data_IF_758772641179
#
_entry.id   IF_758772641179
#
_cell.length_a   1.000
_cell.length_b   1.000
_cell.length_c   1.000
_cell.angle_alpha   90.00
_cell.angle_beta   90.00
_cell.angle_gamma   90.00
#
_symmetry.space_group_name_H-M   'P 1'
#
loop_
_entity.id
_entity.type
_entity.pdbx_description
1 polymer ?
#
# COMPACT_ATOMS: atom_id res chain seq x y z
N UNK A 1 8.24 -23.50 -8.34
CA UNK A 1 7.75 -22.08 -8.73
C UNK A 1 9.06 -21.02 -8.30
N UNK A 2 9.33 -20.63 -10.19
CA UNK A 2 10.46 -19.61 -10.01
C UNK A 2 10.73 -18.43 -8.77
N UNK A 3 12.14 -18.29 -8.40
CA UNK A 3 12.83 -17.47 -7.44
C UNK A 3 12.30 -16.00 -8.08
N UNK A 4 12.34 -15.42 -9.17
CA UNK A 4 11.84 -14.54 -9.74
C UNK A 4 10.36 -14.03 -9.56
N UNK A 5 8.57 -15.37 -9.06
CA UNK A 5 7.94 -14.84 -8.57
C UNK A 5 7.64 -14.65 -6.92
N UNK A 6 8.97 -15.38 -6.08
CA UNK A 6 8.79 -15.63 -4.68
C UNK A 6 8.81 -13.75 -4.13
N UNK A 7 9.45 -13.33 -4.86
CA UNK A 7 9.78 -11.62 -4.50
C UNK A 7 8.57 -10.98 -4.41
N UNK A 8 7.82 -10.94 -4.84
CA UNK A 8 6.43 -10.23 -5.02
C UNK A 8 5.71 -10.83 -3.85
N UNK A 9 5.18 -11.81 -3.64
CA UNK A 9 4.54 -12.77 -2.63
C UNK A 9 4.61 -11.58 -1.37
N UNK A 10 5.43 -10.76 -0.79
CA UNK A 10 4.78 -9.79 0.35
C UNK A 10 3.98 -8.61 -0.18
N UNK A 11 4.11 -8.53 -1.56
CA UNK A 11 3.07 -7.40 -2.07
C UNK A 11 1.81 -7.68 -2.27
N UNK A 12 1.75 -8.73 -2.62
CA UNK A 12 0.82 -9.24 -2.81
C UNK A 12 -0.08 -9.57 -1.46
N UNK A 13 0.32 -10.20 -0.67
CA UNK A 13 0.14 -10.19 1.33
C UNK A 13 -0.15 -8.99 1.45
N UNK A 14 0.82 -7.81 1.35
CA UNK A 14 0.35 -6.64 2.04
C UNK A 14 -0.89 -5.98 1.36
N UNK A 15 -1.27 -6.03 0.01
CA UNK A 15 -2.22 -6.00 -1.06
C UNK A 15 -3.62 -6.51 -0.57
N UNK A 16 -3.89 -8.01 -0.07
CA UNK A 16 -4.64 -8.66 0.55
C UNK A 16 -4.80 -7.52 2.22
N UNK A 17 -4.33 -7.33 2.72
CA UNK A 17 -4.30 -7.46 4.52
C UNK A 17 -4.98 -5.84 3.95
N UNK A 18 -4.41 -4.94 3.05
CA UNK A 18 -4.77 -3.67 3.04
C UNK A 18 -6.36 -3.45 2.66
N UNK A 19 -6.76 -4.44 1.43
CA UNK A 19 -7.73 -4.18 0.90
C UNK A 19 -9.08 -4.93 2.01
N UNK A 20 -8.48 -6.08 2.82
CA UNK A 20 -9.44 -6.65 3.51
C UNK A 20 -9.82 -5.56 5.15
N UNK A 21 -9.04 -4.59 5.11
CA UNK A 21 -8.77 -3.39 5.91
C UNK A 21 -9.82 -2.30 5.83
N UNK A 22 -9.61 -2.01 4.40
CA UNK A 22 -10.93 -0.94 4.41
C UNK A 22 -12.33 -1.61 3.63
N UNK A 23 -12.13 -3.43 3.32
CA UNK A 23 -13.97 -3.81 3.34
C UNK A 23 -14.07 -3.59 4.05
N UNK A 24 -13.46 -4.28 5.60
CA UNK A 24 -14.23 -4.35 6.64
C UNK A 24 -14.55 -3.18 7.25
N UNK A 25 -14.15 -2.20 7.22
CA UNK A 25 -14.18 -0.55 7.87
C UNK A 25 -15.61 -0.16 7.18
N UNK A 26 -15.62 -0.87 5.73
CA UNK A 26 -16.90 -0.07 5.01
C UNK A 26 -18.64 -0.65 4.87
N UNK A 27 -18.45 -2.13 5.08
CA UNK A 27 -19.76 -2.83 4.92
C UNK A 27 -19.97 -2.42 6.20
N UNK A 28 -21.48 -2.17 6.29
CA UNK A 28 -22.67 -2.16 6.97
C UNK A 28 -22.82 -3.78 7.33
N UNK A 29 -23.67 -4.44 8.31
CA UNK A 29 -23.53 -5.70 8.85
C UNK A 29 -24.16 -6.48 7.79
N UNK A 30 -24.96 -5.82 7.30
CA UNK A 30 -25.42 -6.97 5.64
C UNK A 30 -24.82 -7.29 4.31
N UNK A 31 -23.86 -6.91 4.74
CA UNK A 31 -22.79 -6.59 3.20
C UNK A 31 -21.87 -8.25 3.38
N UNK A 32 -22.02 -8.60 2.03
CA UNK A 32 -21.12 -9.83 1.57
C UNK A 32 -19.58 -9.84 1.65
N UNK A 33 -18.75 -9.71 3.01
CA UNK A 33 -17.47 -9.34 3.21
C UNK A 33 -16.75 -9.99 1.76
N UNK A 34 -17.10 -11.16 1.54
CA UNK A 34 -16.00 -11.86 0.97
C UNK A 34 -15.54 -11.67 -0.51
N UNK A 35 -17.17 -10.90 -0.96
CA UNK A 35 -17.75 -11.02 -2.41
C UNK A 35 -16.25 -9.52 -2.45
N UNK A 36 -17.05 -8.49 -1.75
CA UNK A 36 -16.47 -6.94 -2.00
C UNK A 36 -15.38 -6.63 -1.50
N UNK A 37 -14.50 -7.88 -0.62
CA UNK A 37 -13.19 -7.88 -0.35
C UNK A 37 -12.36 -8.61 -1.84
N UNK A 38 -12.65 -10.00 -2.02
CA UNK A 38 -12.08 -10.30 -3.78
C UNK A 38 -12.52 -9.10 -4.39
N UNK A 39 -12.98 -8.67 -4.82
CA UNK A 39 -13.64 -7.90 -5.79
C UNK A 39 -12.38 -6.65 -5.68
N UNK A 40 -12.03 -6.17 -4.76
CA UNK A 40 -11.06 -5.11 -4.62
C UNK A 40 -9.83 -5.86 -4.79
N UNK A 41 -9.33 -6.59 -4.16
CA UNK A 41 -8.43 -7.40 -3.83
C UNK A 41 -8.16 -7.50 -5.28
N UNK A 42 -8.52 -8.45 -6.25
CA UNK A 42 -8.62 -8.43 -7.51
C UNK A 42 -8.15 -7.64 -8.20
N UNK A 43 -9.09 -6.39 -8.00
CA UNK A 43 -8.82 -5.13 -8.93
C UNK A 43 -7.41 -4.14 -8.52
N UNK A 44 -7.04 -4.57 -7.27
CA UNK A 44 -5.74 -4.08 -6.33
C UNK A 44 -5.01 -4.64 -7.19
N UNK A 45 -4.90 -6.18 -7.61
CA UNK A 45 -3.87 -6.75 -8.58
C UNK A 45 -3.66 -6.33 -9.62
N UNK A 46 -5.04 -5.76 -10.58
CA UNK A 46 -4.84 -5.61 -11.77
C UNK A 46 -3.97 -4.15 -11.98
N UNK A 47 -4.50 -3.60 -10.66
CA UNK A 47 -4.40 -1.86 -11.07
C UNK A 47 -2.93 -1.42 -10.29
N UNK A 48 -2.56 -1.65 -8.76
CA UNK A 48 -2.07 -1.03 -8.16
C UNK A 48 -1.05 -2.18 -8.37
N UNK A 49 -0.68 -3.06 -8.28
CA UNK A 49 0.21 -4.24 -8.23
C UNK A 49 1.71 -3.48 -9.55
N UNK A 50 0.71 -3.42 -10.73
CA UNK A 50 1.95 -3.07 -11.43
C UNK A 50 2.49 -1.92 -11.21
N UNK A 51 1.68 -0.83 -10.58
CA UNK A 51 2.14 0.29 -10.50
C UNK A 51 3.10 0.26 -9.41
N UNK A 52 2.80 -0.30 -8.15
CA UNK A 52 4.19 -1.02 -7.40
C UNK A 52 5.14 -1.57 -7.84
N UNK A 53 5.05 -2.53 -8.46
CA UNK A 53 6.19 -3.48 -9.32
C UNK A 53 7.06 -2.35 -9.46
N UNK A 54 6.83 -1.17 -10.46
CA UNK A 54 7.69 -0.14 -10.80
C UNK A 54 8.04 0.66 -9.90
N UNK A 55 7.18 1.21 -9.00
CA UNK A 55 7.41 2.33 -7.61
C UNK A 55 8.52 1.62 -6.83
N UNK A 56 8.02 0.70 -6.37
CA UNK A 56 9.29 0.02 -5.61
C UNK A 56 10.80 0.60 -5.95
N UNK A 57 11.15 -0.44 -6.78
CA UNK A 57 12.41 -0.25 -7.50
C UNK A 57 12.93 1.25 -7.49
N UNK A 58 12.17 2.25 -8.20
CA UNK A 58 12.41 3.58 -8.80
C UNK A 58 12.93 4.32 -7.08
N UNK A 59 11.91 4.12 -6.21
CA UNK A 59 12.31 4.73 -4.47
C UNK A 59 13.43 4.37 -4.17
N UNK A 60 13.40 2.46 -3.98
CA UNK A 60 15.01 2.20 -3.74
C UNK A 60 16.10 2.56 -4.17
N UNK A 61 16.10 2.54 -5.40
CA UNK A 61 17.34 3.54 -6.13
C UNK A 61 17.91 4.92 -6.22
N UNK A 62 16.45 5.75 -5.88
CA UNK A 62 16.30 6.78 -5.47
C UNK A 62 17.17 7.42 -4.26
N UNK A 63 16.46 6.49 -2.97
CA UNK A 63 16.87 7.05 -1.44
C UNK A 63 18.07 6.00 -1.45
N UNK A 64 18.74 5.13 -1.66
CA UNK A 64 19.92 4.51 -2.00
C UNK A 64 21.23 5.85 -2.90
N UNK A 65 20.43 6.29 -3.52
CA UNK A 65 21.34 7.57 -4.42
C UNK A 65 21.72 8.79 -3.33
N UNK A 66 20.58 9.36 -2.74
CA UNK A 66 20.13 10.79 -1.78
C UNK A 66 20.71 10.22 -0.59
N UNK A 67 20.44 9.52 0.20
CA UNK A 67 19.89 8.59 1.29
C UNK A 67 21.47 7.84 2.16
N UNK A 68 21.41 7.21 1.29
CA UNK A 68 22.59 5.92 1.70
C UNK A 68 23.29 5.99 2.54
N UNK A 69 23.99 7.31 2.69
CA UNK A 69 24.98 7.36 4.52
C UNK A 69 24.23 7.78 5.20
N UNK A 70 22.91 7.75 5.65
CA UNK A 70 21.65 8.30 6.45
C UNK A 70 21.34 7.09 7.66
N UNK A 71 20.73 7.34 8.41
CA UNK A 71 20.36 6.09 9.27
C UNK A 71 19.22 5.58 8.72
N UNK A 72 19.67 3.98 8.96
CA UNK A 72 18.48 3.26 8.61
C UNK A 72 16.70 3.64 8.68
N UNK A 73 16.87 3.80 9.44
CA UNK A 73 15.04 5.02 9.83
C UNK A 73 14.75 5.83 9.00
N UNK A 74 15.51 7.03 8.59
CA UNK A 74 15.31 7.73 8.01
C UNK A 74 15.04 7.58 6.49
N UNK A 75 16.23 6.81 6.22
CA UNK A 75 15.97 5.60 4.49
C UNK A 75 14.74 4.94 4.78
N UNK A 76 14.04 4.40 5.49
CA UNK A 76 12.43 3.89 5.94
C UNK A 76 11.34 4.75 5.61
N UNK A 77 11.88 5.82 6.20
CA UNK A 77 10.63 6.97 6.13
C UNK A 77 11.04 7.51 4.76
N UNK A 78 11.61 7.99 4.24
CA UNK A 78 12.13 8.37 3.02
C UNK A 78 11.45 7.07 1.92
N UNK A 79 11.45 5.75 2.39
CA UNK A 79 10.78 5.28 1.41
C UNK A 79 8.97 5.36 1.43
N UNK A 80 8.46 4.72 2.42
CA UNK A 80 7.47 4.35 2.90
C UNK A 80 6.96 5.37 3.04
N UNK A 81 6.99 6.80 3.13
CA UNK A 81 6.38 8.08 2.75
C UNK A 81 5.50 8.34 1.60
N UNK A 82 6.33 8.31 0.20
CA UNK A 82 6.23 8.35 -1.09
C UNK A 82 5.56 7.28 -1.66
N UNK A 83 5.86 5.92 -1.13
CA UNK A 83 4.88 5.16 -1.66
C UNK A 83 3.63 4.65 -0.72
N UNK A 84 3.49 5.18 0.34
CA UNK A 84 1.98 4.84 1.02
C UNK A 84 1.26 5.97 0.37
N UNK A 85 1.48 7.29 0.32
CA UNK A 85 0.90 8.55 -0.74
C UNK A 85 0.19 8.38 -1.72
N UNK A 86 1.37 7.59 -2.46
CA UNK A 86 0.91 7.37 -4.40
C UNK A 86 0.41 5.80 -4.03
N UNK A 87 0.48 4.59 -3.34
CA UNK A 87 -0.36 3.29 -2.85
C UNK A 87 -1.93 3.53 -2.57
N UNK A 88 -1.46 4.41 -1.80
CA UNK A 88 -3.00 5.25 -0.42
C UNK A 88 -4.05 5.70 -1.06
N UNK A 89 -3.15 6.58 -2.54
CA UNK A 89 -4.77 7.64 -2.95
C UNK A 89 -4.55 6.59 -3.94
N UNK A 90 -3.68 6.00 -4.41
CA UNK A 90 -4.79 5.05 -5.76
C UNK A 90 -5.59 3.70 -4.92
N UNK A 91 -5.70 3.19 -3.87
CA UNK A 91 -6.49 2.03 -3.28
C UNK A 91 -7.78 2.99 -2.63
N UNK A 92 -7.42 3.91 -2.19
CA UNK A 92 -8.68 4.86 -1.77
C UNK A 92 -9.80 5.32 -2.81
N UNK A 93 -9.04 5.85 -4.01
CA UNK A 93 -9.82 5.76 -5.45
C UNK A 93 -10.89 4.51 -5.79
N UNK A 94 -9.90 3.30 -5.77
CA UNK A 94 -10.62 1.98 -6.28
C UNK A 94 -11.78 1.28 -5.21
N UNK A 95 -11.65 1.81 -3.45
CA UNK A 95 -11.82 1.03 -2.82
C UNK A 95 -13.51 2.29 -2.90
N UNK A 96 -13.42 3.64 -3.63
CA UNK A 96 -14.47 4.03 -4.08
C UNK A 96 -15.24 3.69 -4.86
N UNK A 97 -14.04 3.21 -6.00
CA UNK A 97 -15.38 2.17 -7.18
C UNK A 97 -15.69 1.06 -6.88
N UNK A 98 -15.39 0.29 -5.93
CA UNK A 98 -15.89 -1.00 -5.69
C UNK A 98 -16.95 -0.78 -4.71
N UNK A 99 -16.34 -0.04 -3.71
CA UNK A 99 -17.89 0.09 -2.33
C UNK A 99 -18.36 1.26 -2.32
N UNK A 100 -18.52 1.87 -3.28
CA UNK A 100 -19.46 3.25 -2.67
C UNK A 100 -19.83 2.79 -4.56
N UNK A 101 -21.35 3.33 -4.25
CA UNK A 101 -22.46 3.11 -5.06
C UNK A 101 -22.15 5.48 -5.53
N UNK A 102 -21.85 5.77 -6.39
CA UNK A 102 -22.09 7.53 -7.34
C UNK A 102 -22.50 7.35 -8.63
N UNK A 103 -22.91 8.52 -8.73
CA UNK A 103 -24.26 8.53 -9.78
C UNK A 103 -23.08 9.34 -10.53
N UNK A 104 -22.07 10.80 -10.19
CA UNK A 104 -21.53 11.57 -11.05
C UNK A 104 -20.01 11.67 -10.36
N UNK A 105 -19.51 12.41 -11.42
CA UNK A 105 -17.75 12.54 -11.04
C UNK A 105 -17.66 13.57 -9.86
N UNK A 106 -18.99 14.61 -9.69
CA UNK A 106 -18.52 15.12 -8.39
C UNK A 106 -19.07 14.22 -7.36
N UNK A 107 -19.98 13.41 -6.90
CA UNK A 107 -20.06 12.54 -5.90
C UNK A 107 -19.23 11.76 -5.75
N UNK A 108 -18.18 11.76 -6.95
CA UNK A 108 -16.88 10.67 -7.02
C UNK A 108 -15.72 11.33 -5.90
N UNK A 109 -15.91 12.49 -6.41
CA UNK A 109 -14.49 13.41 -5.84
C UNK A 109 -15.06 13.51 -4.37
N UNK A 110 -16.08 13.86 -3.99
CA UNK A 110 -16.48 13.84 -2.60
C UNK A 110 -16.18 12.53 -1.72
N UNK A 111 -16.53 11.69 -2.18
CA UNK A 111 -16.65 10.45 -1.37
C UNK A 111 -15.02 10.09 -1.58
N UNK A 112 -14.65 10.45 -2.01
CA UNK A 112 -13.23 10.06 -2.78
C UNK A 112 -12.10 10.89 -2.02
N UNK A 113 -12.15 12.41 -1.68
CA UNK A 113 -11.57 13.09 -0.63
C UNK A 113 -12.08 12.69 1.14
N UNK A 114 -13.22 12.38 0.87
CA UNK A 114 -13.84 11.98 2.54
C UNK A 114 -12.93 10.71 3.03
N UNK A 115 -13.11 9.77 1.88
CA UNK A 115 -12.40 8.18 2.43
C UNK A 115 -10.90 8.49 2.43
N UNK A 116 -10.25 9.61 1.71
CA UNK A 116 -8.63 9.50 2.06
C UNK A 116 -8.50 10.53 3.12
N UNK A 117 -9.07 10.75 3.54
CA UNK A 117 -9.43 11.84 5.05
C UNK A 117 -9.21 10.45 6.03
N UNK A 118 -10.63 10.03 5.95
CA UNK A 118 -10.85 8.92 6.77
C UNK A 118 -10.04 7.59 6.42
N UNK A 119 -9.11 7.62 5.81
CA UNK A 119 -7.91 6.13 5.60
C UNK A 119 -6.75 6.64 6.00
N UNK A 120 -6.09 8.00 6.21
CA UNK A 120 -5.42 9.15 6.73
C UNK A 120 -4.59 8.33 7.96
N UNK A 121 -5.41 7.79 9.27
CA UNK A 121 -4.69 7.15 9.96
C UNK A 121 -4.42 5.85 9.90
N UNK A 122 -4.31 4.76 8.99
CA UNK A 122 -4.18 3.36 8.90
C UNK A 122 -3.05 3.97 7.78
N UNK A 123 -3.08 5.24 6.97
CA UNK A 123 -1.75 4.99 6.30
C UNK A 123 -0.55 5.83 7.12
N UNK A 124 -1.01 6.84 8.28
CA UNK A 124 0.43 6.58 9.48
C UNK A 124 0.70 5.81 10.06
N UNK A 125 -0.21 4.62 10.72
CA UNK A 125 0.41 3.71 11.12
C UNK A 125 1.08 2.54 10.48
N UNK A 126 0.89 2.29 9.21
CA UNK A 126 1.59 1.58 8.09
C UNK A 126 3.00 2.68 7.78
N UNK A 127 3.15 4.08 7.70
CA UNK A 127 4.17 4.71 8.01
C UNK A 127 5.28 4.41 8.54
N UNK A 128 4.49 4.56 9.77
CA UNK A 128 5.42 4.21 11.08
C UNK A 128 6.04 2.62 11.54
N UNK A 129 4.68 2.04 11.20
CA UNK A 129 5.40 0.36 11.13
C UNK A 129 6.33 -0.14 10.28
N UNK A 130 6.29 0.35 9.16
CA UNK A 130 6.97 -0.23 7.84
C UNK A 130 7.87 0.83 7.60
N UNK A 131 7.90 2.17 7.65
CA UNK A 131 9.08 2.72 7.73
C UNK A 131 10.18 2.83 8.96
N UNK A 132 9.55 2.60 9.70
CA UNK A 132 10.03 2.93 11.41
C UNK A 132 11.12 1.43 11.86
N UNK A 133 10.31 0.18 11.56
CA UNK A 133 10.50 -1.21 11.95
C UNK A 133 10.70 -1.97 11.21
N UNK A 134 9.90 -1.89 9.98
CA UNK A 134 10.41 -2.94 8.54
C UNK A 134 11.44 -3.01 8.11
N UNK A 135 11.05 -1.78 7.52
CA UNK A 135 12.28 -1.43 6.28
C UNK A 135 13.88 -1.72 7.25
N UNK A 136 13.96 -0.88 7.99
CA UNK A 136 15.37 -0.68 8.82
C UNK A 136 15.53 -2.02 9.21
N UNK A 137 14.34 -3.24 9.41
CA UNK A 137 14.73 -4.85 9.96
C UNK A 137 15.35 -5.52 8.55
N UNK A 138 14.35 -5.49 7.73
CA UNK A 138 14.75 -5.85 6.10
C UNK A 138 16.32 -5.68 6.05
N UNK A 139 16.94 -4.02 5.95
CA UNK A 139 17.69 -3.81 5.45
C UNK A 139 19.27 -4.43 6.30
N UNK A 140 18.93 -4.38 7.60
CA UNK A 140 19.98 -4.85 8.47
C UNK A 140 20.32 -6.17 8.17
N UNK A 141 19.22 -6.91 7.79
CA UNK A 141 19.18 -8.70 7.75
C UNK A 141 20.16 -8.68 6.41
N UNK A 142 19.65 -8.33 5.63
CA UNK A 142 20.62 -8.18 3.85
C UNK A 142 22.09 -7.86 4.16
N UNK A 143 22.53 -6.70 5.13
CA UNK A 143 23.66 -6.45 5.12
C UNK A 143 24.46 -7.26 6.40
N UNK A 144 23.83 -8.29 7.16
CA UNK A 144 24.54 -9.56 7.73
C UNK A 144 24.52 -10.99 7.02
N UNK A 145 23.69 -11.06 6.07
CA UNK A 145 23.85 -12.27 5.01
C UNK A 145 24.88 -11.59 4.02
N UNK A 146 25.57 -10.56 3.75
CA UNK A 146 26.46 -10.18 2.89
C UNK A 146 27.65 -10.11 3.70
N UNK A 147 28.22 -10.60 4.64
CA UNK A 147 29.58 -10.07 5.64
C UNK A 147 29.13 -12.60 6.18
#
# INVERSE_FOLDING_TARGET
MSEKIKKFIPIVILLAIITALLTYRKLAQEQLFLENWLTLYALALLVIFPIAAVLIPTLNKLIEKLLGNKHLVIQGFAYVIPMISIIGTLMTGLSVVVLRNYQNSNQFFQLYSSELINNLPIFMVMVLVVGGIVKPIVTKRKLAVKN
#
